data_IF_211165573804
#
_entry.id   IF_211165573804
#
_cell.length_a   1.000
_cell.length_b   1.000
_cell.length_c   1.000
_cell.angle_alpha   90.00
_cell.angle_beta   90.00
_cell.angle_gamma   90.00
#
_symmetry.space_group_name_H-M   'P 1'
#
loop_
_entity.id
_entity.type
_entity.pdbx_description
1 polymer ?
#
# COMPACT_ATOMS: atom_id res chain seq x y z
N UNK A 1 3.29 -18.64 10.56
CA UNK A 1 2.69 -17.91 10.07
C UNK A 1 3.66 -17.81 8.56
N UNK A 2 3.73 -17.50 7.72
CA UNK A 2 4.20 -17.04 6.30
C UNK A 2 5.11 -15.48 6.19
N UNK A 3 6.13 -15.09 5.70
CA UNK A 3 5.81 -13.53 5.90
C UNK A 3 4.97 -13.09 5.27
N UNK A 4 4.11 -13.51 3.98
CA UNK A 4 3.13 -12.65 3.12
C UNK A 4 1.81 -12.51 4.48
N UNK A 5 1.89 -13.52 5.71
CA UNK A 5 0.81 -13.01 6.52
C UNK A 5 0.93 -12.19 7.35
N UNK A 6 2.43 -11.82 7.39
CA UNK A 6 2.98 -10.52 8.42
C UNK A 6 2.76 -9.24 8.05
N UNK A 7 3.10 -9.56 6.59
CA UNK A 7 3.54 -7.74 5.92
C UNK A 7 1.58 -7.64 5.59
N UNK A 8 1.08 -9.00 4.83
CA UNK A 8 -0.09 -8.35 4.77
C UNK A 8 -1.21 -7.66 6.27
N UNK A 9 -0.78 -8.27 7.33
CA UNK A 9 -1.41 -7.34 8.55
C UNK A 9 -0.82 -6.11 8.86
N UNK A 10 0.76 -6.02 8.66
CA UNK A 10 1.52 -4.46 8.54
C UNK A 10 1.07 -3.71 7.91
N UNK A 11 0.34 -4.22 6.58
CA UNK A 11 -0.31 -3.08 5.38
C UNK A 11 -1.52 -2.99 6.15
N UNK A 12 -2.51 -3.82 6.62
CA UNK A 12 -3.66 -3.27 7.11
C UNK A 12 -3.45 -2.39 8.35
N UNK A 13 -2.64 -2.70 9.08
CA UNK A 13 -2.04 -1.92 10.48
C UNK A 13 -1.90 -0.57 9.75
N UNK A 14 -1.22 -0.15 9.18
CA UNK A 14 -0.80 0.62 8.19
C UNK A 14 -1.41 1.58 7.45
N UNK A 15 -2.35 1.50 6.48
CA UNK A 15 -3.28 1.66 6.01
C UNK A 15 -4.41 2.40 6.48
N UNK A 16 -5.09 1.14 7.32
CA UNK A 16 -6.17 1.42 8.16
C UNK A 16 -5.98 1.89 9.52
N UNK A 17 -5.61 1.65 10.87
CA UNK A 17 -5.79 1.97 11.91
C UNK A 17 -4.52 3.07 12.19
N UNK A 18 -3.31 2.85 11.44
CA UNK A 18 -2.42 3.90 11.47
C UNK A 18 -2.53 5.22 10.86
N UNK A 19 -3.23 5.21 9.79
CA UNK A 19 -4.10 6.05 8.67
C UNK A 19 -5.07 7.56 9.49
N UNK A 20 -4.83 8.51 9.59
CA UNK A 20 -5.74 9.34 10.35
C UNK A 20 -6.20 10.04 8.90
N UNK A 21 -7.17 10.93 9.72
CA UNK A 21 -7.94 11.55 8.52
C UNK A 21 -7.45 12.39 7.91
N UNK A 22 -6.30 13.26 8.26
CA UNK A 22 -5.39 14.05 7.54
C UNK A 22 -4.70 13.52 6.12
N UNK A 23 -3.88 12.45 6.53
CA UNK A 23 -3.53 11.88 5.61
C UNK A 23 -4.70 11.07 4.25
N UNK A 24 -5.97 10.56 5.13
CA UNK A 24 -6.26 9.90 3.98
C UNK A 24 -7.44 10.87 3.13
N UNK A 25 -7.49 12.09 3.78
CA UNK A 25 -8.19 13.34 2.55
C UNK A 25 -7.37 13.90 1.66
N UNK A 26 -6.15 14.23 2.00
CA UNK A 26 -4.84 14.46 1.09
C UNK A 26 -4.23 13.90 0.30
N UNK A 27 -3.84 12.74 0.92
CA UNK A 27 -2.62 12.13 0.58
C UNK A 27 -2.05 11.86 -1.30
N UNK A 28 -3.87 11.86 -1.85
CA UNK A 28 -4.29 12.02 -3.28
C UNK A 28 -3.42 12.80 -4.49
N UNK A 29 -3.24 14.59 -3.45
CA UNK A 29 -3.32 15.80 -4.07
C UNK A 29 -2.15 16.43 -3.37
N UNK A 30 -1.56 16.28 -2.42
CA UNK A 30 -0.67 16.63 -1.72
C UNK A 30 0.86 15.89 -1.47
N UNK A 31 1.96 16.26 -1.48
CA UNK A 31 3.02 15.25 -0.89
C UNK A 31 3.28 15.45 -0.09
N UNK A 32 2.79 16.54 1.04
CA UNK A 32 3.28 15.86 2.67
C UNK A 32 2.63 15.17 3.08
N UNK A 33 1.28 14.56 3.31
CA UNK A 33 0.34 13.95 3.62
C UNK A 33 0.85 12.49 2.82
N UNK A 34 0.97 12.38 1.87
CA UNK A 34 1.38 11.05 0.73
C UNK A 34 2.70 10.34 1.47
N UNK A 35 3.89 11.59 1.47
CA UNK A 35 4.93 10.99 1.73
C UNK A 35 4.85 10.77 3.58
N UNK A 36 3.99 11.22 4.46
CA UNK A 36 3.87 10.80 5.86
C UNK A 36 3.46 9.72 5.92
N UNK A 37 2.53 9.42 5.04
CA UNK A 37 1.29 8.19 5.05
C UNK A 37 2.62 6.83 4.59
N UNK A 38 3.52 7.07 3.42
CA UNK A 38 4.04 6.02 3.17
C UNK A 38 5.05 5.81 4.25
N UNK A 39 5.60 6.84 4.89
CA UNK A 39 6.02 6.76 6.32
C UNK A 39 6.04 5.64 7.17
N UNK A 40 4.66 6.02 7.47
CA UNK A 40 3.76 5.07 8.56
C UNK A 40 3.49 3.78 8.17
N UNK A 41 3.13 4.13 7.19
CA UNK A 41 2.72 2.37 6.06
C UNK A 41 4.61 2.05 6.14
N UNK A 42 5.20 2.28 5.82
CA UNK A 42 6.48 1.39 6.12
C UNK A 42 7.44 1.02 7.05
N UNK A 43 6.67 2.01 7.79
CA UNK A 43 7.47 1.93 9.44
C UNK A 43 6.74 0.38 9.98
N UNK A 44 5.08 0.05 9.88
CA UNK A 44 4.61 -0.77 10.31
C UNK A 44 4.60 -1.75 9.44
N UNK A 45 5.35 -2.12 7.84
CA UNK A 45 5.55 -3.26 7.30
C UNK A 45 7.10 -3.65 7.76
N UNK A 46 7.81 -2.82 8.47
CA UNK A 46 9.49 -2.65 8.85
C UNK A 46 8.68 -3.56 9.70
N UNK A 47 8.17 -2.78 10.98
CA UNK A 47 7.55 -3.59 12.07
C UNK A 47 7.06 -4.86 12.15
N UNK A 48 6.30 -5.76 11.03
CA UNK A 48 5.81 -6.70 10.64
C UNK A 48 6.89 -7.48 10.45
N UNK A 49 7.91 -7.61 9.95
CA UNK A 49 9.21 -7.86 9.22
C UNK A 49 10.27 -8.48 10.54
N UNK A 50 10.39 -7.07 11.04
CA UNK A 50 11.28 -7.56 12.67
C UNK A 50 10.41 -8.48 13.11
N UNK A 51 9.03 -7.99 13.53
CA UNK A 51 8.05 -9.38 14.53
C UNK A 51 8.42 -10.56 13.66
N UNK A 52 8.05 -11.05 12.78
CA UNK A 52 8.12 -12.23 11.88
C UNK A 52 9.52 -13.00 12.31
N UNK A 53 10.32 -12.11 12.80
CA UNK A 53 11.76 -13.07 12.62
C UNK A 53 12.20 -13.20 11.54
N UNK A 54 12.43 -12.90 10.30
CA UNK A 54 12.92 -12.67 9.25
C UNK A 54 13.94 -11.63 8.80
N UNK A 55 14.73 -11.51 8.18
CA UNK A 55 15.99 -10.74 8.24
C UNK A 55 15.37 -9.87 7.41
N UNK A 56 15.45 -8.14 7.61
CA UNK A 56 15.39 -7.17 7.25
C UNK A 56 15.74 -6.90 5.27
N UNK A 57 15.28 -7.06 4.53
CA UNK A 57 15.39 -6.44 3.04
C UNK A 57 15.49 -5.13 3.11
N UNK A 58 16.73 -4.60 2.93
CA UNK A 58 16.36 -2.81 2.77
C UNK A 58 15.74 -2.08 1.08
N UNK A 59 16.05 -3.14 0.43
CA UNK A 59 15.61 -3.23 -1.12
C UNK A 59 14.32 -3.82 -1.17
N UNK A 60 13.66 -4.73 -0.24
CA UNK A 60 12.56 -4.73 -0.11
C UNK A 60 11.20 -3.48 0.51
N UNK A 61 12.03 -2.79 1.60
CA UNK A 61 11.43 -1.85 1.69
C UNK A 61 11.56 -0.15 1.03
N UNK A 62 12.55 -0.05 0.26
CA UNK A 62 12.61 0.63 -0.56
C UNK A 62 11.53 0.35 -1.70
N UNK A 63 11.41 -0.91 -2.59
CA UNK A 63 9.86 -1.01 -3.60
C UNK A 63 8.86 -0.41 -3.03
N UNK A 64 8.60 -1.06 -1.61
CA UNK A 64 7.19 -0.59 -0.78
C UNK A 64 7.47 0.79 -0.74
N UNK A 65 8.07 1.41 -0.15
CA UNK A 65 7.93 2.78 -0.20
C UNK A 65 7.50 3.50 -1.38
N UNK A 66 8.28 3.22 -2.42
CA UNK A 66 8.14 3.76 -3.75
C UNK A 66 6.69 3.30 -4.39
N UNK A 67 6.28 1.98 -4.50
CA UNK A 67 5.64 2.09 -4.98
C UNK A 67 4.32 2.28 -4.08
N UNK A 68 4.17 2.22 -2.84
CA UNK A 68 2.69 2.59 -1.75
C UNK A 68 2.77 4.69 -2.54
N UNK A 69 3.39 4.58 -2.73
CA UNK A 69 3.54 6.43 -2.86
C UNK A 69 3.06 6.44 -4.46
N UNK A 70 3.22 5.88 -5.21
CA UNK A 70 2.72 6.32 -6.87
C UNK A 70 1.20 5.60 -6.84
N UNK A 71 1.11 4.49 -6.16
CA UNK A 71 -0.56 3.51 -6.24
C UNK A 71 -1.33 4.67 -5.31
N UNK A 72 -0.94 5.26 -4.29
CA UNK A 72 -1.73 6.30 -3.45
C UNK A 72 -2.26 7.64 -3.85
N UNK A 73 -1.29 7.96 -5.01
CA UNK A 73 -1.73 9.44 -6.26
C UNK A 73 -3.10 8.94 -6.76
N UNK A 74 -3.62 7.31 -6.67
CA UNK A 74 -4.83 6.73 -7.34
C UNK A 74 -5.06 7.06 -9.01
N UNK A 75 -3.93 8.05 -9.71
CA UNK A 75 -4.21 7.92 -11.45
C UNK A 75 -3.64 6.57 -12.03
N UNK A 76 -3.17 6.30 -11.17
CA UNK A 76 -3.15 4.65 -11.83
C UNK A 76 -4.25 3.30 -11.84
N UNK A 77 -4.95 3.50 -10.42
CA UNK A 77 -5.77 2.88 -10.09
C UNK A 77 -7.32 3.50 -10.92
N UNK A 78 -7.28 4.59 -10.68
CA UNK A 78 -8.36 5.52 -11.43
C UNK A 78 -8.50 5.02 -13.48
N UNK A 79 -7.48 5.49 -13.84
CA UNK A 79 -7.13 4.78 -14.85
C UNK A 79 -7.38 2.93 -14.85
N UNK A 80 -6.64 2.24 -14.26
CA UNK A 80 -7.12 0.86 -13.99
C UNK A 80 -8.63 0.44 -14.55
N UNK A 81 -9.19 1.18 -13.23
CA UNK A 81 -10.64 1.05 -13.24
C UNK A 81 -10.95 1.31 -14.30
N UNK A 82 -10.97 2.92 -14.75
CA UNK A 82 -11.59 3.55 -15.84
C UNK A 82 -11.63 2.52 -17.39
N UNK A 83 -10.47 2.00 -17.39
CA UNK A 83 -9.82 1.53 -19.36
C UNK A 83 -9.97 -0.26 -19.09
N UNK A 84 -9.26 -0.39 -17.79
CA UNK A 84 -9.48 -2.31 -18.11
C UNK A 84 -10.56 -2.37 -17.58
N UNK A 85 -11.22 -2.37 -16.08
CA UNK A 85 -12.69 -2.77 -15.72
C UNK A 85 -13.65 -2.18 -16.26
N UNK A 86 -13.48 -1.12 -17.53
CA UNK A 86 -14.70 -0.62 -18.14
C UNK A 86 -15.81 0.20 -17.20
N UNK A 87 -15.72 0.24 -15.99
CA UNK A 87 -16.08 1.68 -15.27
C UNK A 87 -16.14 2.91 -15.19
N UNK A 88 -17.23 3.42 -16.16
CA UNK A 88 -17.19 5.04 -16.05
C UNK A 88 -17.26 6.02 -15.05
N UNK A 89 -18.30 5.23 -14.48
CA UNK A 89 -18.53 6.40 -13.35
C UNK A 89 -18.94 5.22 -12.05
N UNK A 90 -17.63 4.98 -11.47
CA UNK A 90 -17.74 4.16 -10.32
C UNK A 90 -18.53 4.89 -9.15
N UNK A 91 -19.61 4.40 -8.34
CA UNK A 91 -20.76 4.73 -7.38
C UNK A 91 -20.09 4.38 -5.76
N UNK A 92 -19.51 5.28 -5.23
CA UNK A 92 -19.12 5.27 -4.55
C UNK A 92 -17.29 5.25 -4.59
N UNK A 93 -16.70 5.55 -3.09
CA UNK A 93 -15.33 5.38 -3.93
C UNK A 93 -15.04 3.93 -3.19
N UNK A 94 -15.75 2.88 -2.69
CA UNK A 94 -15.35 1.14 -2.64
C UNK A 94 -14.71 0.48 -3.68
N UNK A 95 -15.45 0.80 -4.75
CA UNK A 95 -14.69 -0.40 -5.89
C UNK A 95 -13.03 0.72 -6.24
N UNK A 96 -12.89 1.81 -5.98
CA UNK A 96 -11.04 2.45 -6.06
C UNK A 96 -10.37 1.71 -4.97
N UNK A 97 -10.95 1.90 -3.56
CA UNK A 97 -10.06 1.25 -2.43
C UNK A 97 -9.86 -0.25 -2.46
N UNK A 98 -11.07 -0.88 -3.15
CA UNK A 98 -10.25 -2.59 -2.99
C UNK A 98 -9.37 -2.41 -3.89
N UNK A 99 -9.51 -1.94 -5.41
CA UNK A 99 -8.90 -2.21 -6.18
C UNK A 99 -7.70 -1.81 -5.82
N UNK A 100 -7.26 -0.73 -5.40
CA UNK A 100 -5.49 0.08 -4.77
C UNK A 100 -5.22 -0.61 -3.70
N UNK A 101 -6.13 -1.74 -2.79
CA UNK A 101 -5.71 -2.44 -1.84
C UNK A 101 -5.03 -4.29 -2.95
N UNK A 102 -5.81 -4.29 -3.13
CA UNK A 102 -5.25 -5.13 -4.39
C UNK A 102 -4.11 -5.32 -4.85
N UNK A 103 -3.83 -3.94 -5.51
CA UNK A 103 -2.45 -3.35 -5.72
C UNK A 103 -1.15 -3.97 -4.91
N UNK A 104 -1.49 -2.60 -3.59
CA UNK A 104 -0.78 -3.16 -2.87
C UNK A 104 -0.20 -4.45 -2.17
N UNK A 105 -1.26 -5.72 -2.27
CA UNK A 105 -1.41 -7.11 -1.65
C UNK A 105 -0.22 -7.30 -2.86
N UNK A 106 -0.55 -7.52 -4.00
CA UNK A 106 0.09 -7.89 -5.40
C UNK A 106 1.58 -7.46 -4.94
N UNK A 107 1.74 -6.45 -4.73
CA UNK A 107 3.26 -5.69 -4.31
C UNK A 107 3.88 -6.65 -3.38
N UNK A 108 3.48 -6.90 -2.30
CA UNK A 108 3.47 -7.54 -1.11
C UNK A 108 4.04 -9.16 -1.87
N UNK A 109 2.84 -9.78 -2.12
CA UNK A 109 3.33 -10.76 -2.83
C UNK A 109 4.60 -11.41 -3.45
N UNK A 110 4.89 -10.29 -4.70
CA UNK A 110 5.77 -10.05 -5.24
C UNK A 110 7.58 -10.18 -4.77
N UNK A 111 7.44 -9.31 -3.40
CA UNK A 111 8.34 -8.73 -3.12
C UNK A 111 9.39 -10.05 -2.44
N UNK A 112 7.98 -10.54 -1.33
CA UNK A 112 8.12 -11.87 -0.73
C UNK A 112 8.31 -13.23 -1.92
N UNK A 113 8.32 -13.12 -3.03
CA UNK A 113 8.32 -14.09 -3.75
C UNK A 113 9.61 -14.22 -4.42
N UNK A 114 10.43 -12.37 -4.74
CA UNK A 114 11.30 -12.42 -5.20
C UNK A 114 12.41 -12.12 -4.58
N UNK A 115 12.29 -11.71 -3.11
CA UNK A 115 13.68 -10.86 -2.46
C UNK A 115 13.39 -11.86 -1.18
N UNK A 116 12.60 -12.83 -0.77
CA UNK A 116 12.76 -13.86 0.14
C UNK A 116 12.26 -15.16 0.08
#
# INVERSE_FOLDING_TARGET
MNLFTYLLLGHLVGDYLLQNYWMAMNKANKWIPLLTHCLVYTLSIFAAIVISGFEVSWLALAIIYISHAFLDKRFFVFWWVRTIMGVKNPEGNWLLIITDQIFHLLILGLIVHLLY
#
